data_IF_156244989942
#
_entry.id   IF_156244989942
#
_cell.length_a   1.000
_cell.length_b   1.000
_cell.length_c   1.000
_cell.angle_alpha   90.00
_cell.angle_beta   90.00
_cell.angle_gamma   90.00
#
_symmetry.space_group_name_H-M   'P 1'
#
loop_
_entity.id
_entity.type
_entity.pdbx_description
1 polymer ?
#
# COMPACT_ATOMS: atom_id res chain seq x y z
N UNK A 1 -12.06 38.10 13.72
CA UNK A 1 -11.29 38.07 14.80
C UNK A 1 -11.12 36.29 15.55
N UNK A 2 -10.28 35.06 14.88
CA UNK A 2 -10.48 33.64 15.31
C UNK A 2 -10.32 34.03 16.36
N UNK A 3 -11.05 32.99 17.39
CA UNK A 3 -10.68 32.24 18.86
C UNK A 3 -9.50 31.48 18.25
N UNK A 4 -8.78 31.66 19.29
CA UNK A 4 -7.58 31.59 19.44
C UNK A 4 -7.58 29.82 20.42
N UNK A 5 -8.71 28.52 20.04
CA UNK A 5 -8.83 27.74 20.70
C UNK A 5 -8.06 26.86 21.60
N UNK A 6 -6.84 27.40 21.30
CA UNK A 6 -5.45 26.86 22.24
C UNK A 6 -4.65 27.74 23.26
N UNK A 7 -5.41 28.83 23.58
CA UNK A 7 -4.70 30.03 24.54
C UNK A 7 -4.80 29.10 25.97
N UNK A 8 -5.18 27.89 25.91
CA UNK A 8 -5.24 27.20 27.60
C UNK A 8 -3.70 26.48 27.68
N UNK A 9 -3.35 27.33 28.43
CA UNK A 9 -2.05 27.07 29.07
C UNK A 9 -2.08 25.31 29.79
N UNK A 10 -3.28 25.29 30.44
CA UNK A 10 -3.60 23.94 31.18
C UNK A 10 -3.19 22.73 30.03
N UNK A 11 -4.26 23.24 28.68
CA UNK A 11 -4.41 22.03 27.42
C UNK A 11 -3.15 21.50 26.88
N UNK A 12 -2.56 22.74 27.02
CA UNK A 12 -1.09 22.01 26.42
C UNK A 12 -0.63 21.24 27.80
N UNK A 13 -0.54 21.33 28.93
CA UNK A 13 0.10 20.71 30.07
C UNK A 13 -0.45 19.38 29.74
N UNK A 14 -2.12 18.91 29.53
CA UNK A 14 -2.70 17.88 29.81
C UNK A 14 -2.00 17.13 28.68
N UNK A 15 -1.91 18.26 27.31
CA UNK A 15 -1.31 17.27 26.09
C UNK A 15 -0.08 16.69 26.49
N UNK A 16 1.12 17.15 26.94
CA UNK A 16 1.97 16.95 26.92
C UNK A 16 2.18 15.70 28.22
N UNK A 17 1.09 16.11 29.37
CA UNK A 17 0.96 14.35 30.15
C UNK A 17 1.24 13.37 29.54
N UNK A 18 -0.18 13.39 28.25
CA UNK A 18 0.08 11.97 27.70
C UNK A 18 1.24 12.38 26.60
N UNK A 19 2.23 11.59 27.75
CA UNK A 19 3.35 10.81 26.55
C UNK A 19 2.76 9.34 26.26
N UNK A 20 2.29 9.29 25.36
CA UNK A 20 2.08 7.51 24.94
C UNK A 20 3.46 6.89 24.43
N UNK A 21 3.67 6.53 25.68
CA UNK A 21 4.53 5.18 25.74
C UNK A 21 4.92 4.46 24.88
N UNK A 22 5.37 5.02 23.29
CA UNK A 22 5.69 3.88 22.22
C UNK A 22 6.43 2.93 22.38
N UNK A 23 6.35 1.61 22.17
CA UNK A 23 7.34 0.92 22.82
C UNK A 23 8.39 0.86 21.47
N UNK A 24 9.60 1.26 21.60
CA UNK A 24 10.64 1.31 20.87
C UNK A 24 10.46 0.23 20.27
N UNK A 25 10.72 -0.78 20.84
CA UNK A 25 10.92 -2.51 20.89
C UNK A 25 10.04 -2.37 18.93
N UNK A 26 8.96 -1.76 19.58
CA UNK A 26 8.22 -2.38 18.18
C UNK A 26 8.14 -1.55 16.50
N UNK A 27 9.20 -0.45 16.90
CA UNK A 27 9.88 0.85 15.69
C UNK A 27 11.05 -0.06 15.19
N UNK A 28 11.58 -0.97 16.01
CA UNK A 28 13.27 -1.46 15.53
C UNK A 28 12.75 -2.58 14.56
N UNK A 29 11.48 -3.08 14.64
CA UNK A 29 11.46 -4.65 13.75
C UNK A 29 10.96 -4.05 12.36
N UNK A 30 12.00 -4.16 11.41
CA UNK A 30 12.13 -3.82 10.06
C UNK A 30 11.08 -5.13 9.50
N UNK A 31 9.82 -4.40 9.28
CA UNK A 31 8.39 -5.22 8.55
C UNK A 31 8.69 -6.00 7.63
N UNK A 32 9.07 -7.13 7.13
CA UNK A 32 9.14 -7.47 6.03
C UNK A 32 8.11 -7.57 5.33
N UNK A 33 9.06 -7.38 3.42
CA UNK A 33 8.53 -7.16 2.72
C UNK A 33 7.07 -7.36 2.56
N UNK A 34 6.76 -8.61 3.05
CA UNK A 34 5.29 -9.56 2.69
C UNK A 34 4.82 -9.15 3.60
N UNK A 35 4.93 -8.84 5.24
CA UNK A 35 3.90 -8.09 6.26
C UNK A 35 3.54 -6.38 6.21
N UNK A 36 4.57 -5.53 5.26
CA UNK A 36 4.13 -4.20 4.72
C UNK A 36 2.79 -4.27 3.30
N UNK A 37 3.11 -5.45 2.41
CA UNK A 37 2.23 -6.19 1.51
C UNK A 37 0.96 -6.27 2.11
N UNK A 38 0.95 -7.21 2.88
CA UNK A 38 -0.70 -7.82 3.63
C UNK A 38 -1.01 -6.52 4.74
N UNK A 39 -0.34 -5.58 5.06
CA UNK A 39 -0.55 -4.09 5.81
C UNK A 39 -0.93 -2.93 4.84
N UNK A 40 -0.51 -3.18 3.70
CA UNK A 40 -1.27 -2.46 2.62
C UNK A 40 -2.77 -3.20 1.85
N UNK A 41 -2.77 -3.82 2.28
CA UNK A 41 -3.81 -4.96 1.05
C UNK A 41 -4.91 -4.39 2.32
N UNK A 42 -4.50 -4.86 3.75
CA UNK A 42 -5.68 -4.66 5.17
C UNK A 42 -6.00 -3.62 4.95
N UNK A 43 -4.90 -2.04 4.72
CA UNK A 43 -5.54 -0.71 5.03
C UNK A 43 -6.96 -0.61 4.48
N UNK A 44 -8.00 0.12 4.80
CA UNK A 44 -9.11 0.67 4.37
C UNK A 44 -8.88 1.70 3.46
N UNK A 45 -7.75 2.54 3.33
CA UNK A 45 -7.75 3.88 2.92
C UNK A 45 -6.52 3.39 1.73
N UNK A 46 -6.23 2.29 1.80
CA UNK A 46 -5.19 2.34 0.25
C UNK A 46 -5.56 1.44 -0.52
N UNK A 47 -6.40 1.39 -1.23
CA UNK A 47 -7.29 0.92 -2.49
C UNK A 47 -6.00 0.39 -3.80
N UNK A 48 -5.41 -0.66 -3.57
CA UNK A 48 -4.36 -0.81 -4.56
C UNK A 48 -4.81 -0.56 -5.86
N UNK A 49 -6.00 -0.92 -6.10
CA UNK A 49 -7.08 -0.67 -7.69
C UNK A 49 -7.00 0.79 -7.94
N UNK A 50 -6.75 1.67 -7.43
CA UNK A 50 -7.18 2.83 -7.84
C UNK A 50 -5.68 3.33 -8.44
N UNK A 51 -4.66 2.45 -8.74
CA UNK A 51 -3.43 2.81 -9.16
C UNK A 51 -3.94 1.91 -10.77
N UNK A 52 -4.61 1.28 -10.92
CA UNK A 52 -5.10 0.04 -12.00
C UNK A 52 -6.64 1.22 -12.92
N UNK A 53 -6.59 2.16 -11.89
CA UNK A 53 -7.70 3.09 -12.85
C UNK A 53 -7.11 4.08 -13.84
N UNK A 54 -5.48 3.96 -13.59
CA UNK A 54 -4.89 5.21 -14.49
C UNK A 54 -4.95 4.50 -16.26
N UNK A 55 -5.59 4.46 -16.46
CA UNK A 55 -6.18 4.70 -17.79
C UNK A 55 -4.95 4.23 -19.06
N UNK A 56 -3.66 4.73 -18.55
CA UNK A 56 -2.82 4.48 -19.79
C UNK A 56 -1.82 3.15 -19.24
N UNK A 57 -2.17 2.40 -18.02
CA UNK A 57 -1.71 0.94 -17.66
C UNK A 57 -2.41 -0.09 -17.90
N UNK A 58 -3.83 0.14 -18.18
CA UNK A 58 -4.68 -0.45 -18.51
C UNK A 58 -5.16 -1.06 -20.32
N UNK A 59 -4.16 -0.01 -21.08
CA UNK A 59 -4.37 -0.12 -22.40
C UNK A 59 -2.80 -1.15 -22.77
N UNK A 60 -1.93 -0.75 -21.91
CA UNK A 60 -0.23 -1.29 -21.89
C UNK A 60 -0.78 -3.01 -21.82
N UNK A 61 -1.26 -3.01 -20.52
CA UNK A 61 -1.94 -4.48 -20.19
C UNK A 61 -2.51 -4.99 -21.47
N UNK A 62 -3.51 -4.69 -21.36
CA UNK A 62 -4.73 -5.16 -22.73
C UNK A 62 -3.86 -5.31 -23.97
N UNK A 63 -3.04 -4.63 -24.50
CA UNK A 63 -2.06 -4.80 -25.71
C UNK A 63 -1.22 -5.92 -25.32
N UNK A 64 -0.49 -6.06 -24.31
CA UNK A 64 0.62 -7.40 -24.49
C UNK A 64 0.19 -8.88 -23.61
N UNK A 65 -1.16 -8.83 -23.06
CA UNK A 65 -1.84 -10.13 -22.33
C UNK A 65 -1.56 -11.06 -23.75
N UNK A 66 -2.42 -10.91 -25.17
CA UNK A 66 -2.60 -11.71 -26.21
C UNK A 66 -1.05 -11.98 -26.71
N UNK A 67 -0.23 -10.86 -26.70
CA UNK A 67 1.33 -11.77 -27.38
C UNK A 67 1.90 -12.37 -25.81
N UNK A 68 1.48 -12.49 -24.98
CA UNK A 68 2.18 -12.95 -23.98
C UNK A 68 1.47 -14.56 -23.61
N UNK A 69 0.34 -14.59 -24.23
CA UNK A 69 -0.97 -15.56 -23.93
C UNK A 69 -0.45 -16.72 -25.53
N UNK A 70 -0.40 -16.18 -26.23
CA UNK A 70 0.21 -17.03 -27.45
C UNK A 70 1.71 -17.32 -27.60
N UNK A 71 2.83 -16.84 -26.60
CA UNK A 71 3.97 -17.11 -26.39
C UNK A 71 3.72 -18.46 -25.93
N UNK A 72 2.99 -18.12 -24.61
CA UNK A 72 2.43 -19.56 -23.63
C UNK A 72 2.17 -20.54 -23.66
N UNK A 73 1.15 -20.57 -25.09
CA UNK A 73 0.57 -21.39 -25.66
C UNK A 73 1.34 -22.50 -26.36
N UNK A 74 2.33 -21.63 -27.53
CA UNK A 74 3.08 -21.77 -28.04
C UNK A 74 4.58 -22.90 -27.63
N UNK A 75 4.64 -22.34 -26.16
CA UNK A 75 5.64 -22.93 -25.54
C UNK A 75 4.99 -24.54 -24.60
N UNK A 76 3.76 -24.26 -24.22
CA UNK A 76 3.23 -25.63 -23.98
C UNK A 76 2.68 -26.41 -25.14
N UNK A 77 2.26 -26.06 -26.41
CA UNK A 77 2.38 -26.89 -27.12
C UNK A 77 3.82 -27.63 -28.10
N UNK A 78 5.06 -27.15 -28.02
CA UNK A 78 6.39 -27.50 -27.61
C UNK A 78 6.24 -29.11 -27.02
N UNK A 79 6.29 -28.45 -25.87
CA UNK A 79 5.78 -29.19 -24.25
C UNK A 79 5.55 -31.09 -24.91
N UNK A 80 4.41 -30.27 -25.07
CA UNK A 80 3.18 -31.60 -25.49
C UNK A 80 3.22 -32.16 -26.52
N UNK A 81 4.01 -31.25 -27.68
CA UNK A 81 4.37 -32.48 -29.08
C UNK A 81 5.65 -32.84 -29.23
N UNK A 82 6.59 -33.22 -27.82
CA UNK A 82 7.22 -33.55 -27.25
C UNK A 82 7.45 -35.17 -26.72
#
# INVERSE_FOLDING_TARGET
MSKNEFEDDNLKKWLDEYHVHIPREKLQFRTPKWERLIRYLASPTQNPLDKFHETSFGLKLFRSIPLTGAVLVGVIQVISQL
#
